data_IF_165085997681
#
_entry.id   IF_165085997681
#
_cell.length_a   1.000
_cell.length_b   1.000
_cell.length_c   1.000
_cell.angle_alpha   90.00
_cell.angle_beta   90.00
_cell.angle_gamma   90.00
#
_symmetry.space_group_name_H-M   'P 1'
#
loop_
_entity.id
_entity.type
_entity.pdbx_description
1 polymer ?
#
# COMPACT_ATOMS: atom_id res chain seq x y z
N UNK A 1 -35.74 -1.65 -22.19
CA UNK A 1 -35.73 -1.84 -24.14
C UNK A 1 -34.45 -2.76 -24.38
N UNK A 2 -34.62 -3.22 -25.38
CA UNK A 2 -33.40 -4.69 -25.68
C UNK A 2 -32.50 -4.02 -26.28
N UNK A 3 -31.46 -4.55 -25.52
CA UNK A 3 -29.65 -4.08 -25.47
C UNK A 3 -29.44 -4.58 -27.01
N UNK A 4 -29.87 -5.38 -27.78
CA UNK A 4 -29.59 -6.10 -28.98
C UNK A 4 -29.01 -5.14 -29.83
N UNK A 5 -29.19 -3.84 -30.03
CA UNK A 5 -28.71 -2.70 -30.86
C UNK A 5 -27.39 -3.19 -31.05
N UNK A 6 -26.84 -2.45 -29.73
CA UNK A 6 -25.77 -2.04 -28.84
C UNK A 6 -24.70 -3.26 -28.94
N UNK A 7 -25.27 -4.67 -28.63
CA UNK A 7 -24.64 -5.65 -28.56
C UNK A 7 -24.07 -6.38 -29.83
N UNK A 8 -24.96 -5.96 -30.89
CA UNK A 8 -24.63 -6.34 -32.08
C UNK A 8 -23.75 -5.72 -32.88
N UNK A 9 -23.71 -4.17 -33.07
CA UNK A 9 -22.67 -3.42 -33.06
C UNK A 9 -21.29 -3.63 -32.63
N UNK A 10 -21.44 -3.98 -31.38
CA UNK A 10 -19.75 -4.17 -30.31
C UNK A 10 -19.55 -5.56 -30.73
N UNK A 11 -20.48 -6.51 -31.58
CA UNK A 11 -19.60 -7.94 -31.32
C UNK A 11 -19.15 -7.76 -33.30
N UNK A 12 -19.64 -6.86 -34.03
CA UNK A 12 -19.28 -6.59 -35.67
C UNK A 12 -18.23 -5.92 -35.49
N UNK A 13 -17.92 -4.65 -34.81
CA UNK A 13 -16.89 -4.25 -34.50
C UNK A 13 -15.36 -4.21 -33.36
N UNK A 14 -15.59 -5.42 -32.68
CA UNK A 14 -14.70 -5.36 -31.23
C UNK A 14 -13.40 -5.13 -31.63
N UNK A 15 -12.51 -5.78 -32.56
CA UNK A 15 -11.62 -5.26 -32.81
C UNK A 15 -11.21 -3.81 -33.20
N UNK A 16 -11.38 -3.44 -33.91
CA UNK A 16 -11.80 -1.40 -34.22
C UNK A 16 -12.31 -0.76 -32.82
N UNK A 17 -13.36 -1.08 -32.01
CA UNK A 17 -13.64 -0.71 -30.51
C UNK A 17 -12.78 -0.60 -29.70
N UNK A 18 -11.95 -1.94 -29.56
CA UNK A 18 -10.93 -2.49 -28.74
C UNK A 18 -9.57 -1.43 -29.30
N UNK A 19 -9.47 -1.28 -30.20
CA UNK A 19 -8.30 -0.29 -30.82
C UNK A 19 -8.12 1.10 -30.26
N UNK A 20 -9.63 1.27 -30.90
CA UNK A 20 -10.42 3.16 -30.35
C UNK A 20 -10.35 3.39 -28.90
N UNK A 21 -10.62 2.06 -27.70
CA UNK A 21 -10.72 2.31 -26.23
C UNK A 21 -8.45 2.08 -25.91
N UNK A 22 -8.14 1.25 -26.55
CA UNK A 22 -6.56 1.65 -26.31
C UNK A 22 -5.69 3.07 -26.55
N UNK A 23 -6.29 3.43 -27.48
CA UNK A 23 -5.70 5.15 -28.08
C UNK A 23 -6.26 6.09 -27.35
N UNK A 24 -7.65 6.24 -26.92
CA UNK A 24 -8.11 6.96 -25.81
C UNK A 24 -7.52 7.12 -24.80
N UNK A 25 -7.20 5.54 -23.88
CA UNK A 25 -6.67 5.71 -22.87
C UNK A 25 -5.05 6.03 -22.69
N UNK A 26 -4.30 5.95 -24.28
CA UNK A 26 -2.92 6.25 -23.94
C UNK A 26 -2.90 7.69 -24.28
N UNK A 27 -3.89 8.67 -24.85
CA UNK A 27 -4.15 9.71 -25.09
C UNK A 27 -4.39 10.50 -23.88
N UNK A 28 -4.87 9.94 -23.26
CA UNK A 28 -6.12 10.36 -21.82
C UNK A 28 -4.69 10.16 -20.73
N UNK A 29 -3.72 9.03 -20.70
CA UNK A 29 -2.69 8.52 -20.08
C UNK A 29 -1.18 9.91 -20.02
N UNK A 30 -0.95 10.77 -20.99
CA UNK A 30 -0.20 11.43 -21.96
C UNK A 30 -1.38 13.39 -21.24
N UNK A 31 -2.21 13.03 -20.56
CA UNK A 31 -2.83 14.34 -20.31
C UNK A 31 -2.91 14.19 -18.75
N UNK A 32 -3.31 13.15 -18.58
CA UNK A 32 -4.19 13.52 -16.96
C UNK A 32 -3.08 12.28 -15.73
N UNK A 33 -2.16 11.70 -16.33
CA UNK A 33 -1.68 10.51 -15.74
C UNK A 33 -0.26 10.29 -15.22
N UNK A 34 0.60 10.32 -16.51
CA UNK A 34 1.99 10.17 -16.84
C UNK A 34 2.13 8.73 -16.63
N UNK A 35 1.58 7.88 -16.28
CA UNK A 35 1.48 6.56 -15.56
C UNK A 35 3.02 5.78 -16.82
N UNK A 36 3.25 5.02 -16.26
CA UNK A 36 4.80 4.14 -17.22
C UNK A 36 3.84 2.97 -17.60
N UNK A 37 2.97 3.09 -18.38
CA UNK A 37 2.20 2.01 -19.09
C UNK A 37 2.55 1.59 -20.61
N UNK A 38 2.52 0.36 -20.48
CA UNK A 38 3.34 -0.39 -22.27
C UNK A 38 1.81 -0.68 -23.09
N UNK A 39 2.67 -0.53 -24.52
CA UNK A 39 1.12 -0.50 -25.85
C UNK A 39 0.41 -1.91 -25.13
N UNK A 40 1.23 -3.07 -24.84
CA UNK A 40 0.42 -4.14 -24.67
C UNK A 40 -0.68 -4.27 -23.43
N UNK A 41 -0.53 -2.99 -22.34
CA UNK A 41 -1.21 -2.80 -20.95
C UNK A 41 -2.34 -1.90 -21.66
N UNK A 42 -2.13 -1.09 -22.65
CA UNK A 42 -3.62 -0.49 -23.26
C UNK A 42 -4.03 -1.49 -23.82
N UNK A 43 -3.68 -2.32 -24.63
CA UNK A 43 -4.51 -3.54 -25.60
C UNK A 43 -5.10 -4.59 -24.65
N UNK A 44 -4.53 -5.10 -23.88
CA UNK A 44 -5.29 -5.77 -22.68
C UNK A 44 -5.91 -5.65 -21.81
N UNK A 45 -6.20 -4.17 -21.30
CA UNK A 45 -7.61 -3.75 -20.81
C UNK A 45 -8.59 -3.41 -22.09
N UNK A 46 -8.27 -3.18 -22.98
CA UNK A 46 -9.15 -2.11 -24.36
C UNK A 46 -10.28 -3.74 -24.20
N UNK A 47 -9.29 -5.11 -25.08
CA UNK A 47 -9.80 -5.80 -25.38
C UNK A 47 -10.49 -6.75 -24.31
N UNK A 48 -9.91 -6.93 -23.00
CA UNK A 48 -11.01 -7.31 -21.90
C UNK A 48 -12.05 -6.29 -21.61
N UNK A 49 -12.37 -5.14 -21.80
CA UNK A 49 -12.89 -4.04 -21.83
C UNK A 49 -14.49 -4.37 -22.63
N UNK A 50 -14.12 -4.76 -23.68
CA UNK A 50 -14.76 -4.88 -24.97
C UNK A 50 -15.73 -6.44 -24.54
N UNK A 51 -14.56 -7.73 -24.49
CA UNK A 51 -15.25 -8.92 -23.89
C UNK A 51 -16.19 -8.67 -23.02
N UNK A 52 -16.29 -8.11 -21.59
CA UNK A 52 -16.89 -7.72 -20.21
C UNK A 52 -18.28 -7.16 -21.37
N UNK A 53 -18.22 -6.46 -22.31
CA UNK A 53 -19.41 -5.87 -22.65
C UNK A 53 -20.42 -6.81 -23.48
N UNK A 54 -19.63 -7.72 -24.34
CA UNK A 54 -20.30 -8.72 -24.65
C UNK A 54 -20.68 -9.67 -24.25
N UNK A 55 -20.36 -9.79 -23.39
CA UNK A 55 -20.62 -11.34 -22.31
C UNK A 55 -21.40 -10.55 -21.13
N UNK A 56 -21.97 -9.32 -21.35
CA UNK A 56 -22.58 -8.82 -19.63
C UNK A 56 -24.49 -9.21 -20.21
N UNK A 57 -24.71 -10.08 -21.30
CA UNK A 57 -25.92 -9.80 -21.93
C UNK A 57 -26.92 -11.42 -21.32
N UNK A 58 -27.26 -10.96 -20.23
CA UNK A 58 -28.31 -12.02 -20.10
C UNK A 58 -28.48 -13.79 -19.81
N UNK A 59 -26.85 -13.95 -18.89
CA UNK A 59 -26.41 -15.25 -18.13
C UNK A 59 -25.94 -14.78 -17.14
N UNK A 60 -26.17 -16.08 -16.09
CA UNK A 60 -25.48 -16.22 -15.18
C UNK A 60 -24.80 -15.32 -14.32
N UNK A 61 -25.52 -14.08 -13.77
CA UNK A 61 -25.00 -13.02 -12.40
C UNK A 61 -23.25 -13.67 -12.20
N UNK A 62 -23.13 -14.27 -11.62
CA UNK A 62 -21.87 -15.23 -10.99
C UNK A 62 -20.73 -15.00 -12.10
N UNK A 63 -20.79 -15.50 -12.92
CA UNK A 63 -19.87 -15.83 -14.00
C UNK A 63 -18.96 -14.57 -14.70
N UNK A 64 -20.41 -13.52 -14.77
CA UNK A 64 -19.90 -12.05 -15.28
C UNK A 64 -19.41 -11.05 -13.96
N UNK A 65 -20.30 -11.36 -13.05
CA UNK A 65 -19.01 -10.60 -11.68
C UNK A 65 -17.82 -10.80 -11.50
N UNK A 66 -17.10 -12.51 -11.67
CA UNK A 66 -16.01 -12.86 -11.55
C UNK A 66 -15.02 -12.16 -12.62
N UNK A 67 -15.62 -12.21 -14.05
CA UNK A 67 -14.71 -11.74 -15.07
C UNK A 67 -14.34 -10.06 -14.87
N UNK A 68 -15.57 -9.62 -13.97
CA UNK A 68 -15.32 -8.10 -13.65
C UNK A 68 -14.29 -8.02 -13.00
N UNK A 69 -14.63 -8.70 -11.50
CA UNK A 69 -13.90 -8.74 -10.42
C UNK A 69 -11.96 -9.08 -11.08
N UNK A 70 -12.19 -10.18 -11.89
CA UNK A 70 -10.47 -10.47 -12.75
C UNK A 70 -9.98 -9.19 -13.63
N UNK A 71 -10.65 -8.78 -14.06
CA UNK A 71 -10.69 -7.38 -15.03
C UNK A 71 -9.46 -6.30 -14.16
N UNK A 72 -10.52 -5.95 -12.98
CA UNK A 72 -10.38 -4.71 -12.49
C UNK A 72 -9.42 -5.18 -11.27
N UNK A 73 -9.05 -6.30 -10.85
CA UNK A 73 -7.98 -6.63 -10.01
C UNK A 73 -6.38 -6.61 -10.92
N UNK A 74 -6.78 -7.27 -12.18
CA UNK A 74 -5.38 -7.10 -12.72
C UNK A 74 -5.20 -5.67 -13.43
N UNK A 75 -6.15 -4.85 -13.37
CA UNK A 75 -5.80 -3.28 -13.83
C UNK A 75 -4.98 -2.61 -12.15
N UNK A 76 -5.16 -3.25 -11.20
CA UNK A 76 -4.54 -2.58 -10.34
C UNK A 76 -3.47 -3.01 -10.16
N UNK A 77 -3.02 -4.34 -10.48
CA UNK A 77 -1.50 -4.80 -10.76
C UNK A 77 -0.45 -4.14 -11.37
N UNK A 78 -1.50 -3.93 -12.67
CA UNK A 78 -1.01 -3.55 -14.50
C UNK A 78 -0.71 -1.98 -13.21
N UNK A 79 -1.34 -1.49 -12.22
CA UNK A 79 -0.80 -0.01 -11.35
C UNK A 79 -1.86 1.04 -12.96
N UNK A 80 -2.73 0.60 -13.03
CA UNK A 80 -3.00 1.46 -14.03
C UNK A 80 -4.05 2.50 -13.36
N UNK A 81 -3.86 3.82 -13.41
CA UNK A 81 -4.77 4.30 -12.52
C UNK A 81 -6.06 4.51 -12.47
N UNK A 82 -6.94 4.73 -11.28
CA UNK A 82 -8.38 4.82 -11.16
C UNK A 82 -8.91 5.94 -12.10
N UNK A 83 -8.29 7.12 -12.14
CA UNK A 83 -8.66 7.86 -12.58
C UNK A 83 -8.68 7.82 -14.33
N UNK A 84 -7.61 7.39 -15.09
CA UNK A 84 -7.43 7.07 -16.35
C UNK A 84 -8.16 6.24 -16.66
N UNK A 85 -8.30 4.86 -16.01
CA UNK A 85 -9.47 3.77 -16.12
C UNK A 85 -10.84 4.44 -16.51
N UNK A 86 -10.94 5.35 -15.27
CA UNK A 86 -12.68 6.07 -15.02
C UNK A 86 -13.10 6.80 -16.56
N UNK A 87 -11.93 7.45 -16.71
CA UNK A 87 -12.38 8.82 -17.81
C UNK A 87 -12.38 7.51 -19.10
N UNK A 88 -11.29 6.77 -18.93
CA UNK A 88 -11.14 6.22 -20.26
C UNK A 88 -12.67 5.59 -20.85
N UNK A 89 -12.97 4.00 -19.79
CA UNK A 89 -14.34 3.70 -20.26
C UNK A 89 -15.71 4.60 -19.91
N UNK A 90 -15.43 5.80 -19.26
CA UNK A 90 -16.36 6.87 -18.87
C UNK A 90 -16.33 7.94 -20.47
N UNK A 91 -15.35 7.67 -21.08
CA UNK A 91 -15.27 8.59 -22.89
C UNK A 91 -15.65 7.46 -23.89
N UNK A 92 -15.64 6.49 -23.50
CA UNK A 92 -15.58 5.22 -24.53
C UNK A 92 -17.20 5.00 -24.98
N UNK A 93 -18.16 5.37 -24.46
CA UNK A 93 -19.53 5.28 -24.69
C UNK A 93 -20.10 6.53 -25.87
N UNK A 94 -19.43 7.68 -25.69
CA UNK A 94 -19.09 8.94 -26.63
C UNK A 94 -18.85 8.39 -28.14
N UNK A 95 -17.61 7.48 -28.39
CA UNK A 95 -17.18 6.87 -29.45
C UNK A 95 -17.76 5.94 -29.57
N UNK A 96 -18.38 5.28 -29.24
CA UNK A 96 -19.71 4.22 -29.31
C UNK A 96 -20.94 4.82 -30.49
N UNK A 97 -21.25 5.91 -29.33
CA UNK A 97 -22.63 6.65 -30.29
C UNK A 97 -22.09 6.97 -31.32
N UNK A 98 -20.75 8.07 -30.97
CA UNK A 98 -20.20 8.19 -32.87
C UNK A 98 -20.22 7.36 -34.15
N UNK A 99 -19.72 5.89 -33.53
CA UNK A 99 -19.81 5.08 -34.39
C UNK A 99 -20.78 4.40 -34.93
N UNK A 100 -21.63 4.40 -33.99
CA UNK A 100 -23.13 3.84 -34.39
C UNK A 100 -24.13 4.56 -35.04
N UNK A 101 -23.66 6.05 -34.92
CA UNK A 101 -24.81 7.11 -35.79
C UNK A 101 -24.16 7.73 -36.98
N UNK A 102 -22.59 7.32 -37.35
CA UNK A 102 -22.05 8.25 -37.96
C UNK A 102 -22.46 7.98 -39.96
N UNK A 103 -23.31 6.79 -39.74
CA UNK A 103 -24.19 6.64 -40.91
C UNK A 103 -25.59 7.00 -40.83
N UNK A 104 -26.15 7.27 -39.99
CA UNK A 104 -27.69 7.58 -39.77
C UNK A 104 -27.85 8.82 -40.04
N UNK A 105 -28.92 9.33 -40.71
CA UNK A 105 -29.50 10.30 -41.13
C UNK A 105 -30.09 11.33 -39.90
N UNK A 106 -29.73 12.60 -39.76
CA UNK A 106 -29.95 13.25 -38.73
C UNK A 106 -31.64 12.85 -38.22
N UNK A 107 -32.34 12.21 -37.43
CA UNK A 107 -33.89 12.11 -37.37
C UNK A 107 -33.47 11.74 -35.49
N UNK A 108 -35.11 11.91 -35.60
CA UNK A 108 -35.49 11.70 -33.87
C UNK A 108 -34.74 10.72 -33.08
N UNK A 109 -34.79 9.38 -33.48
CA UNK A 109 -33.57 8.09 -32.92
C UNK A 109 -32.25 8.34 -32.44
N UNK A 110 -32.00 9.38 -31.94
CA UNK A 110 -30.64 10.08 -31.57
C UNK A 110 -31.03 9.76 -30.68
N UNK A 111 -31.94 10.23 -29.67
CA UNK A 111 -32.37 10.13 -28.32
C UNK A 111 -32.66 8.70 -27.77
N UNK A 112 -32.58 8.17 -28.34
CA UNK A 112 -33.44 6.50 -27.83
C UNK A 112 -31.77 6.06 -27.44
N UNK A 113 -30.97 6.28 -28.80
CA UNK A 113 -29.86 5.00 -29.00
C UNK A 113 -29.01 5.96 -28.12
N UNK A 114 -28.61 6.92 -27.26
CA UNK A 114 -28.45 7.96 -26.32
C UNK A 114 -28.28 6.79 -25.07
N UNK A 115 -30.16 6.66 -24.64
CA UNK A 115 -30.52 5.79 -23.66
C UNK A 115 -29.93 4.33 -23.74
N UNK A 116 -30.45 3.87 -24.84
CA UNK A 116 -29.98 2.56 -24.84
C UNK A 116 -28.54 2.03 -24.64
N UNK A 117 -27.44 3.26 -25.16
CA UNK A 117 -25.88 3.21 -24.72
C UNK A 117 -25.78 3.08 -23.36
N UNK A 118 -26.27 4.08 -22.85
CA UNK A 118 -25.90 4.35 -20.81
C UNK A 118 -26.39 3.51 -19.97
N UNK A 119 -27.88 3.05 -20.42
CA UNK A 119 -28.67 1.59 -19.70
C UNK A 119 -27.50 0.62 -19.57
N UNK A 120 -26.61 0.11 -20.89
CA UNK A 120 -26.17 -1.19 -21.20
C UNK A 120 -24.86 -0.97 -20.56
N UNK A 121 -23.86 0.28 -20.81
CA UNK A 121 -22.77 0.37 -20.22
C UNK A 121 -22.38 1.18 -18.89
N UNK A 122 -23.33 1.70 -18.39
CA UNK A 122 -23.05 2.20 -17.08
C UNK A 122 -23.19 1.45 -16.03
N UNK A 123 -24.15 -0.14 -15.77
CA UNK A 123 -23.84 -0.66 -14.90
C UNK A 123 -22.93 -1.47 -14.58
N UNK A 124 -22.06 -1.86 -16.06
CA UNK A 124 -20.43 -2.36 -16.11
C UNK A 124 -19.84 -1.42 -15.82
N UNK A 125 -19.98 -0.50 -16.14
CA UNK A 125 -18.42 0.84 -16.01
C UNK A 125 -18.38 0.59 -14.53
N UNK A 126 -19.70 0.71 -13.66
CA UNK A 126 -20.26 0.85 -12.07
C UNK A 126 -19.56 -0.15 -10.94
N UNK A 127 -19.96 -1.40 -11.80
CA UNK A 127 -19.46 -2.59 -11.29
C UNK A 127 -17.74 -2.94 -11.38
N UNK A 128 -17.22 -2.33 -12.30
CA UNK A 128 -15.95 -2.25 -12.69
C UNK A 128 -14.92 -1.18 -11.75
N UNK A 129 -15.65 -0.03 -11.56
CA UNK A 129 -14.85 0.76 -10.60
C UNK A 129 -14.98 0.24 -9.48
N UNK A 130 -16.46 -0.07 -9.01
CA UNK A 130 -16.46 -0.74 -7.57
C UNK A 130 -15.51 -1.72 -7.22
N UNK A 131 -15.30 -3.22 -8.27
CA UNK A 131 -14.61 -4.53 -7.92
C UNK A 131 -12.95 -3.33 -7.19
N UNK A 132 -12.52 -2.34 -8.80
CA UNK A 132 -11.42 -1.79 -8.68
C UNK A 132 -11.12 -1.33 -7.38
N UNK A 133 -12.11 -1.28 -7.30
CA UNK A 133 -12.04 0.09 -5.35
C UNK A 133 -11.50 -0.70 -4.39
N UNK A 134 -12.07 -1.92 -4.51
CA UNK A 134 -12.10 -2.91 -3.50
C UNK A 134 -10.72 -3.36 -3.48
N UNK A 135 -10.19 -3.56 -4.65
CA UNK A 135 -8.69 -4.66 -4.67
C UNK A 135 -7.92 -3.76 -5.06
N UNK A 136 -8.14 -2.34 -4.27
CA UNK A 136 -7.07 -1.26 -4.50
C UNK A 136 -7.17 -1.08 -2.74
N UNK A 137 -8.47 -0.85 -2.52
CA UNK A 137 -8.50 -0.37 -1.01
C UNK A 137 -7.43 -2.16 0.08
N UNK A 138 -7.84 -3.34 -0.63
CA UNK A 138 -7.39 -4.39 -0.06
C UNK A 138 -5.79 -4.42 -0.20
N UNK A 139 -5.23 -4.22 -1.46
CA UNK A 139 -4.04 -3.95 -1.48
C UNK A 139 -3.01 -3.09 -0.65
N UNK A 140 -3.89 -1.90 -0.66
CA UNK A 140 -3.36 -1.00 0.29
C UNK A 140 -2.92 -1.14 1.80
N UNK A 141 -4.53 -2.20 2.28
CA UNK A 141 -4.33 -2.82 3.31
C UNK A 141 -3.66 -3.78 3.69
N UNK A 142 -2.90 -4.50 2.76
CA UNK A 142 -2.17 -5.67 3.00
C UNK A 142 -0.75 -5.09 2.68
N UNK A 143 -0.35 -4.20 2.03
CA UNK A 143 0.69 -3.21 2.07
C UNK A 143 1.27 -2.44 3.56
N UNK A 144 0.16 -1.78 3.84
CA UNK A 144 0.50 -1.55 5.58
C UNK A 144 0.58 -2.34 6.22
N UNK A 145 -0.32 -3.64 6.17
CA UNK A 145 0.34 -4.90 7.43
C UNK A 145 1.57 -5.18 6.85
N UNK A 146 2.04 -5.55 5.95
CA UNK A 146 3.54 -5.72 5.90
C UNK A 146 4.28 -4.91 6.45
N UNK A 147 4.07 -3.35 5.96
CA UNK A 147 5.13 -2.77 6.66
C UNK A 147 5.13 -2.47 8.05
N UNK A 148 3.88 -2.99 8.91
CA UNK A 148 3.86 -3.42 10.23
C UNK A 148 4.43 -4.18 10.77
N UNK A 149 4.24 -5.48 9.84
CA UNK A 149 4.95 -6.84 10.67
C UNK A 149 6.46 -6.93 10.06
N UNK A 150 6.84 -6.20 9.42
CA UNK A 150 7.86 -5.47 9.41
C UNK A 150 8.68 -4.36 10.43
N UNK A 151 7.89 -4.44 11.53
CA UNK A 151 7.98 -3.56 12.70
C UNK A 151 9.33 -3.42 13.40
N UNK A 152 10.24 -3.02 14.04
CA UNK A 152 11.17 -3.12 14.94
C UNK A 152 11.82 -4.26 14.65
N UNK A 153 12.43 -5.24 13.79
CA UNK A 153 13.36 -6.35 13.54
C UNK A 153 14.33 -6.38 15.03
N UNK A 154 14.43 -7.27 16.13
CA UNK A 154 15.69 -7.10 17.18
C UNK A 154 16.64 -7.58 16.05
N UNK A 155 17.82 -6.94 15.79
CA UNK A 155 18.96 -6.81 15.24
C UNK A 155 20.40 -7.50 15.82
N UNK A 156 20.58 -8.59 15.54
CA UNK A 156 22.32 -9.28 16.23
C UNK A 156 23.02 -8.49 15.36
N UNK A 157 23.78 -7.55 16.37
CA UNK A 157 25.29 -6.94 16.02
C UNK A 157 26.44 -7.46 16.22
N UNK A 158 26.64 -7.83 17.61
CA UNK A 158 27.69 -9.06 17.82
C UNK A 158 27.23 -10.16 18.70
N UNK A 159 27.80 -11.17 19.10
CA UNK A 159 27.05 -12.15 19.92
C UNK A 159 26.86 -11.15 21.13
N UNK A 160 25.49 -11.79 21.49
CA UNK A 160 24.67 -11.28 22.92
C UNK A 160 24.90 -10.19 23.15
N UNK A 161 24.98 -9.25 22.06
CA UNK A 161 24.29 -7.87 21.43
C UNK A 161 23.68 -7.35 20.64
N UNK A 162 22.40 -6.85 20.98
CA UNK A 162 20.90 -6.79 19.55
C UNK A 162 20.76 -5.41 19.82
N UNK A 163 20.34 -4.66 18.35
CA UNK A 163 19.86 -3.83 18.37
C UNK A 163 18.48 -3.87 18.28
N UNK A 164 17.68 -2.89 18.49
CA UNK A 164 16.05 -2.71 18.07
C UNK A 164 15.97 -1.16 17.27
N UNK A 165 16.16 -0.97 16.27
CA UNK A 165 15.37 0.18 15.46
C UNK A 165 14.18 0.76 15.67
N UNK A 166 13.80 1.63 16.41
CA UNK A 166 12.56 2.15 16.31
C UNK A 166 12.26 3.87 15.29
N UNK A 167 11.56 3.34 14.05
CA UNK A 167 11.50 4.51 13.03
C UNK A 167 10.19 4.41 13.03
N UNK A 168 9.82 6.20 12.99
CA UNK A 168 8.54 6.76 12.43
C UNK A 168 7.50 6.68 14.00
N UNK A 169 5.92 6.61 13.95
CA UNK A 169 5.23 7.08 14.60
C UNK A 169 5.09 5.96 15.18
N UNK A 170 4.93 6.19 16.66
CA UNK A 170 4.58 4.72 17.80
C UNK A 170 3.17 5.11 18.11
N UNK A 171 2.36 3.98 17.49
CA UNK A 171 0.83 4.15 18.45
C UNK A 171 1.15 2.96 19.09
N UNK A 172 -0.24 2.94 19.71
CA UNK A 172 -0.75 1.51 20.99
C UNK A 172 -0.37 0.06 20.50
N UNK A 173 -0.83 -0.31 19.08
CA UNK A 173 -1.13 -1.37 18.27
C UNK A 173 0.46 -1.31 17.99
N UNK A 174 1.40 -0.64 17.55
CA UNK A 174 2.57 -0.56 17.40
C UNK A 174 3.84 -1.03 18.56
N UNK A 175 3.37 -0.44 19.56
CA UNK A 175 4.14 -0.49 21.11
C UNK A 175 4.17 -2.08 21.43
N UNK A 176 2.93 -2.20 21.24
CA UNK A 176 2.52 -3.97 21.62
C UNK A 176 2.88 -4.90 20.98
N UNK A 177 3.53 -4.81 19.51
CA UNK A 177 4.02 -5.35 18.48
C UNK A 177 5.95 -5.25 18.76
N UNK A 178 6.36 -4.27 18.98
CA UNK A 178 7.76 -4.27 19.68
C UNK A 178 7.84 -4.48 20.66
N UNK A 179 6.92 -4.46 21.69
CA UNK A 179 7.34 -5.33 23.09
C UNK A 179 7.66 -6.80 22.75
N UNK A 180 6.11 -7.13 22.09
CA UNK A 180 6.48 -8.71 21.87
C UNK A 180 7.66 -9.18 20.67
N UNK A 181 8.02 -8.36 19.92
CA UNK A 181 9.47 -8.63 19.47
C UNK A 181 10.58 -8.67 20.15
N UNK A 182 10.57 -7.23 20.95
CA UNK A 182 11.58 -7.18 22.00
C UNK A 182 12.19 -8.54 22.90
N UNK A 183 11.06 -9.00 23.72
CA UNK A 183 10.90 -10.23 24.42
C UNK A 183 11.43 -11.39 23.73
N UNK A 184 10.93 -11.35 22.46
CA UNK A 184 10.85 -12.98 22.04
C UNK A 184 12.48 -12.80 21.27
N UNK A 185 12.55 -11.79 20.74
CA UNK A 185 13.90 -11.57 20.03
C UNK A 185 15.31 -11.69 21.27
N UNK A 186 15.23 -10.62 22.22
CA UNK A 186 16.35 -10.77 23.48
C UNK A 186 16.34 -12.73 24.05
N UNK A 187 14.96 -13.39 23.87
CA UNK A 187 15.89 -15.01 24.49
C UNK A 187 16.37 -15.87 23.52
N UNK A 188 15.67 -15.42 21.77
CA UNK A 188 15.94 -16.13 20.27
C UNK A 188 17.95 -16.16 20.64
N UNK A 189 17.97 -15.25 20.58
CA UNK A 189 19.34 -14.16 20.15
C UNK A 189 20.21 -14.07 21.67
N UNK A 190 19.58 -14.92 22.94
CA UNK A 190 20.34 -14.71 23.87
C UNK A 190 21.11 -13.43 24.25
N UNK A 191 20.79 -12.73 23.66
CA UNK A 191 21.11 -11.01 24.27
C UNK A 191 21.28 -10.65 25.76
N UNK A 192 22.44 -10.48 26.12
CA UNK A 192 22.68 -9.67 27.16
C UNK A 192 22.46 -8.63 27.40
N UNK A 193 22.59 -7.52 25.96
CA UNK A 193 22.72 -6.55 26.48
C UNK A 193 21.80 -5.86 25.02
N UNK A 194 20.61 -5.63 25.09
CA UNK A 194 19.62 -4.92 24.17
C UNK A 194 19.76 -3.11 24.21
N UNK A 195 20.03 -3.01 22.77
CA UNK A 195 19.64 -1.45 22.41
C UNK A 195 18.83 -1.01 22.05
N UNK A 196 17.49 0.10 22.26
CA UNK A 196 16.45 0.54 21.74
C UNK A 196 16.72 1.74 21.18
N UNK A 197 16.63 2.25 19.74
CA UNK A 197 17.59 3.32 19.14
C UNK A 197 16.06 4.14 18.46
N UNK A 198 16.01 5.43 18.97
CA UNK A 198 14.91 5.77 19.09
C UNK A 198 15.25 7.47 18.34
N UNK A 199 16.27 6.92 17.50
CA UNK A 199 16.94 8.62 16.98
C UNK A 199 16.09 8.69 15.52
N UNK A 200 14.68 7.49 14.97
CA UNK A 200 13.95 7.41 14.14
C UNK A 200 12.82 7.91 14.56
N UNK A 201 12.71 8.01 15.86
CA UNK A 201 11.08 8.89 16.40
C UNK A 201 10.85 9.79 16.55
N UNK A 202 9.75 10.73 15.91
CA UNK A 202 9.86 12.28 15.71
C UNK A 202 9.21 12.70 16.81
N UNK A 203 8.18 12.19 17.20
CA UNK A 203 8.03 12.65 18.50
C UNK A 203 7.76 11.66 19.61
N UNK A 204 8.11 11.87 20.94
CA UNK A 204 7.89 11.39 22.23
C UNK A 204 7.03 12.18 22.90
N UNK A 205 5.24 11.18 23.27
CA UNK A 205 4.45 11.72 23.57
C UNK A 205 4.42 10.73 25.17
N UNK A 206 3.74 10.92 26.21
CA UNK A 206 3.08 10.56 27.38
C UNK A 206 3.11 8.78 27.19
N UNK A 207 2.10 8.46 25.95
CA UNK A 207 2.13 7.13 25.86
C UNK A 207 3.11 6.37 24.81
N UNK A 208 3.85 6.79 24.22
CA UNK A 208 5.47 6.12 23.58
C UNK A 208 6.43 6.09 24.66
N UNK A 209 6.79 7.15 25.39
CA UNK A 209 7.39 7.08 26.51
C UNK A 209 7.13 6.03 27.92
N UNK A 210 6.09 5.86 28.07
CA UNK A 210 5.59 4.55 28.93
C UNK A 210 5.65 3.53 28.55
N UNK A 211 5.65 3.15 27.15
CA UNK A 211 5.68 2.14 26.15
C UNK A 211 7.26 1.50 26.33
N UNK A 212 8.02 2.81 26.08
CA UNK A 212 9.48 2.52 26.17
C UNK A 212 10.47 1.91 26.98
N UNK A 213 9.53 2.65 28.43
CA UNK A 213 9.77 2.17 29.82
C UNK A 213 10.00 1.03 30.20
N UNK A 214 8.23 0.74 29.94
CA UNK A 214 8.27 -0.65 29.61
C UNK A 214 8.60 -1.41 29.34
N UNK A 215 9.00 -1.43 28.00
CA UNK A 215 9.73 -2.24 27.36
C UNK A 215 11.24 -2.33 27.78
N UNK A 216 12.16 -1.49 28.36
CA UNK A 216 13.26 -1.88 28.88
C UNK A 216 13.29 -2.59 30.25
N UNK A 217 11.92 -2.12 30.87
CA UNK A 217 11.88 -2.75 32.49
C UNK A 217 11.90 -4.39 32.22
N UNK A 218 11.11 -4.83 31.00
CA UNK A 218 10.59 -6.24 30.84
C UNK A 218 11.91 -6.91 30.36
N UNK A 219 12.82 -6.07 28.84
CA UNK A 219 13.51 -6.61 29.02
C UNK A 219 15.04 -7.33 29.96
N UNK A 220 14.81 -6.12 31.22
CA UNK A 220 15.82 -6.21 32.83
C UNK A 220 14.88 -7.72 33.07
N UNK A 221 13.99 -7.95 33.38
CA UNK A 221 13.06 -9.20 34.08
C UNK A 221 13.13 -10.51 33.35
N UNK A 222 13.55 -10.01 32.22
CA UNK A 222 14.15 -11.32 31.49
C UNK A 222 15.72 -11.69 31.60
N UNK A 223 16.13 -10.58 31.59
CA UNK A 223 17.64 -11.25 32.39
C UNK A 223 18.87 -10.42 31.22
N UNK A 224 18.61 -9.32 30.41
CA UNK A 224 19.08 -8.78 29.81
C UNK A 224 19.41 -7.15 29.98
N UNK A 225 20.05 -6.55 29.54
CA UNK A 225 20.58 -4.99 29.69
C UNK A 225 19.97 -4.72 28.73
N UNK A 226 19.61 -2.92 28.78
CA UNK A 226 18.75 -2.52 28.21
C UNK A 226 19.31 -0.96 28.16
N UNK A 227 20.04 -0.38 27.00
CA UNK A 227 20.58 0.93 26.87
C UNK A 227 19.44 1.70 25.79
N UNK A 228 18.53 2.84 25.84
CA UNK A 228 18.20 3.76 24.95
C UNK A 228 19.40 4.61 24.26
N UNK A 229 19.39 4.18 23.12
CA UNK A 229 20.03 5.88 22.12
C UNK A 229 19.71 6.36 21.52
N UNK A 230 20.07 7.39 20.83
CA UNK A 230 19.24 8.30 20.06
C UNK A 230 18.74 9.75 20.63
N UNK A 231 18.50 9.43 21.82
CA UNK A 231 17.69 10.55 22.34
C UNK A 231 17.91 12.39 21.92
N UNK A 232 17.17 12.69 21.41
CA UNK A 232 17.43 14.36 20.65
C UNK A 232 17.18 14.50 22.16
N UNK A 233 17.93 16.64 22.04
CA UNK A 233 17.37 17.32 23.31
C UNK A 233 15.63 17.88 23.59
N UNK A 234 15.21 18.01 22.39
CA UNK A 234 13.65 18.19 22.84
C UNK A 234 12.55 17.11 23.26
N UNK A 235 12.95 15.71 23.09
CA UNK A 235 12.58 14.58 23.59
C UNK A 235 13.10 14.13 24.94
N UNK A 236 14.53 14.83 25.52
CA UNK A 236 14.88 14.53 26.51
C UNK A 236 13.87 15.96 27.23
N UNK A 237 13.76 16.87 26.72
CA UNK A 237 12.74 17.71 27.68
C UNK A 237 11.45 17.54 27.80
N UNK A 238 10.57 16.68 26.88
CA UNK A 238 9.50 16.01 27.11
C UNK A 238 9.70 15.14 27.91
N UNK A 239 10.01 14.52 27.92
CA UNK A 239 10.65 12.83 29.19
C UNK A 239 10.39 13.65 30.13
N UNK A 240 11.32 14.50 30.67
CA UNK A 240 11.53 15.24 31.70
C UNK A 240 10.49 15.86 32.47
N UNK A 241 9.94 16.85 31.72
CA UNK A 241 8.00 17.91 31.47
C UNK A 241 6.97 16.50 31.82
N UNK A 242 7.01 15.09 31.23
CA UNK A 242 6.34 14.17 31.60
C UNK A 242 6.17 13.84 32.61
N UNK A 243 7.12 14.01 33.92
CA UNK A 243 7.97 13.42 35.02
C UNK A 243 8.37 12.07 35.19
N UNK A 244 8.84 11.41 34.23
CA UNK A 244 9.37 10.12 33.63
C UNK A 244 10.14 9.93 34.46
N UNK A 245 10.57 8.82 34.83
CA UNK A 245 11.52 8.33 36.00
C UNK A 245 12.79 7.48 35.06
N UNK A 246 14.04 7.93 34.31
CA UNK A 246 14.72 7.01 33.49
C UNK A 246 16.06 6.71 34.33
N UNK A 247 16.03 7.26 35.82
CA UNK A 247 17.61 6.50 36.89
C UNK A 247 17.74 4.95 36.09
N UNK A 248 16.68 3.95 35.82
CA UNK A 248 16.98 2.46 35.75
C UNK A 248 17.38 2.68 34.40
N UNK A 249 17.39 3.21 33.23
CA UNK A 249 17.64 3.40 31.89
C UNK A 249 19.17 4.03 31.62
N UNK A 250 19.85 2.78 31.41
CA UNK A 250 21.14 3.10 30.30
C UNK A 250 20.80 4.36 29.29
N UNK A 251 21.03 5.57 29.14
CA UNK A 251 20.90 6.39 28.36
C UNK A 251 22.70 6.64 27.47
N UNK A 252 22.52 6.91 25.85
CA UNK A 252 23.53 7.29 25.48
C UNK A 252 22.92 8.15 24.26
N UNK A 253 23.67 9.13 23.58
CA UNK A 253 23.56 10.19 22.28
C UNK A 253 23.12 9.19 21.22
N UNK A 254 24.62 8.37 20.88
CA UNK A 254 24.26 7.83 19.37
C UNK A 254 24.43 6.58 20.00
N UNK A 255 23.90 5.47 18.73
CA UNK A 255 24.14 4.07 18.77
C UNK A 255 25.84 3.29 18.91
N UNK A 256 26.28 4.61 18.38
CA UNK A 256 27.94 4.03 17.97
C UNK A 256 28.16 4.05 19.78
N UNK A 257 28.27 5.15 20.35
CA UNK A 257 28.81 5.27 22.14
C UNK A 257 27.79 4.16 22.91
N UNK A 258 26.35 3.53 22.67
CA UNK A 258 25.73 2.72 22.72
C UNK A 258 26.82 1.14 22.67
N UNK A 259 27.12 0.89 21.24
CA UNK A 259 27.83 -0.14 21.44
C UNK A 259 29.07 -0.23 21.53
N UNK A 260 29.69 0.92 22.30
CA UNK A 260 30.89 0.68 22.85
C UNK A 260 31.09 0.37 24.45
N UNK A 261 29.61 1.02 24.78
CA UNK A 261 29.22 0.51 26.27
C UNK A 261 28.89 -0.75 26.34
N UNK A 262 27.59 -1.28 25.25
CA UNK A 262 27.49 -2.73 25.43
C UNK A 262 28.56 -3.80 25.17
N UNK A 263 30.05 -3.08 24.50
CA UNK A 263 30.69 -4.00 24.53
C UNK A 263 31.59 -4.47 25.34
N UNK A 264 31.34 -3.28 26.42
CA UNK A 264 32.34 -2.86 27.62
C UNK A 264 31.35 -4.26 28.99
N UNK A 265 30.06 -3.94 28.34
CA UNK A 265 29.15 -4.58 29.34
C UNK A 265 29.48 -5.96 29.30
N UNK A 266 30.19 -6.47 28.36
CA UNK A 266 30.06 -8.22 27.76
C UNK A 266 31.97 -8.30 27.95
N UNK A 267 32.21 -7.31 28.34
CA UNK A 267 33.92 -7.75 28.71
C UNK A 267 34.69 -7.66 27.12
N UNK A 268 34.60 -7.53 26.38
CA UNK A 268 35.07 -6.75 24.65
C UNK A 268 35.03 -4.96 24.91
N UNK A 269 36.36 -4.99 23.92
CA UNK A 269 36.83 -3.84 23.94
C UNK A 269 37.41 -3.38 22.28
N UNK A 270 36.42 -2.30 21.79
CA UNK A 270 37.47 -1.74 20.52
C UNK A 270 38.86 -1.45 20.22
N UNK A 271 39.80 -1.93 19.53
CA UNK A 271 40.92 -1.87 19.67
C UNK A 271 41.76 -1.03 18.01
N UNK A 272 42.21 -0.24 18.04
CA UNK A 272 42.79 -0.34 17.10
C UNK A 272 43.86 -0.52 16.58
N UNK A 273 43.88 -1.23 15.32
CA UNK A 273 44.87 -1.71 14.63
C UNK A 273 46.03 -0.93 13.98
N UNK A 274 47.06 -0.71 15.07
CA UNK A 274 48.26 -0.16 14.19
C UNK A 274 48.32 -0.35 12.71
N UNK A 275 48.98 0.92 12.35
CA UNK A 275 48.99 0.09 10.86
C UNK A 275 50.36 0.27 10.47
#
# INVERSE_FOLDING_TARGET
MSNQAVLSFISEHQDELAQNLADILKNLNKKISNAKLTEHMYQTISNEYIDILLNHSDTDDDKVIDTIYQFSSKAVQMSVPLKLLSSGVGAFWKHLYYEMNKDVPEDKQCYDLIWQIDHFIEPINSEILNQYAISWEKTVALQKVALQELSAPLIPVFDNITVMPLVGTIDTERAKKIMENLLSGVVKHRSEVVLIDITGVPVVDTMVAHHIIQASEAVRLVGAKCLLVGIRPEIAQTIVNLGIDLTQVITKNTLQKGIQTALEMTDRKIVSLEE
#
